data_IF_892906131469
#
_entry.id   IF_892906131469
#
_cell.length_a   1.000
_cell.length_b   1.000
_cell.length_c   1.000
_cell.angle_alpha   90.00
_cell.angle_beta   90.00
_cell.angle_gamma   90.00
#
_symmetry.space_group_name_H-M   'P 1'
#
loop_
_entity.id
_entity.type
_entity.pdbx_description
1 polymer ?
#
# COMPACT_ATOMS: atom_id res chain seq x y z
N UNK A 1 3.22 9.00 -14.26
CA UNK A 1 2.86 8.31 -13.83
C UNK A 1 1.84 7.04 -13.90
N UNK A 2 2.24 5.89 -13.45
CA UNK A 2 1.27 4.79 -13.78
C UNK A 2 0.72 3.80 -11.98
N UNK A 3 -0.19 2.80 -12.11
CA UNK A 3 0.12 1.49 -11.47
C UNK A 3 -0.35 0.52 -12.20
N UNK A 4 0.62 -0.80 -11.93
CA UNK A 4 0.50 -1.61 -12.34
C UNK A 4 0.43 -2.75 -11.58
N UNK A 5 0.03 -4.00 -12.31
CA UNK A 5 0.10 -5.25 -11.20
C UNK A 5 1.42 -5.66 -11.31
N UNK A 6 2.17 -6.63 -10.40
CA UNK A 6 3.84 -7.16 -10.92
C UNK A 6 3.13 -7.87 -11.29
N UNK A 7 4.07 -8.72 -12.33
CA UNK A 7 3.75 -9.83 -12.92
C UNK A 7 5.98 -10.00 -13.21
N UNK A 8 6.20 -11.45 -13.70
CA UNK A 8 7.36 -11.83 -13.25
C UNK A 8 8.33 -11.60 -14.51
N UNK A 9 7.58 -10.69 -15.32
CA UNK A 9 8.68 -9.72 -16.58
C UNK A 9 9.50 -8.66 -15.51
N UNK A 10 8.77 -8.35 -14.37
CA UNK A 10 9.52 -7.16 -13.65
C UNK A 10 10.97 -7.46 -13.31
N UNK A 11 12.26 -6.83 -12.68
CA UNK A 11 13.17 -7.15 -11.91
C UNK A 11 13.15 -6.09 -11.18
N UNK A 12 13.15 -6.19 -9.66
CA UNK A 12 13.20 -5.29 -8.68
C UNK A 12 14.59 -5.37 -7.91
N UNK A 13 15.30 -6.28 -8.59
CA UNK A 13 16.47 -6.63 -7.58
C UNK A 13 18.14 -5.85 -7.48
N UNK A 14 17.86 -5.17 -8.28
CA UNK A 14 18.17 -3.49 -7.98
C UNK A 14 17.74 -2.40 -7.54
N UNK A 15 16.40 -2.31 -7.00
CA UNK A 15 16.02 -1.54 -6.21
C UNK A 15 16.02 -1.67 -4.80
N UNK A 16 15.70 -0.21 -4.50
CA UNK A 16 16.35 -0.27 -3.21
C UNK A 16 15.10 0.21 -2.30
N UNK A 17 14.70 -0.63 -1.52
CA UNK A 17 13.03 -0.44 -1.37
C UNK A 17 12.67 -0.76 0.23
N UNK A 18 12.44 -0.05 0.95
CA UNK A 18 12.12 -0.26 2.84
C UNK A 18 11.66 -1.01 3.56
N UNK A 19 10.51 -1.56 2.79
CA UNK A 19 9.97 -2.85 2.23
C UNK A 19 10.75 -3.80 1.84
N UNK A 20 10.32 -5.20 2.04
CA UNK A 20 11.16 -6.27 1.31
C UNK A 20 10.77 -6.66 0.41
N UNK A 21 10.37 -6.91 -0.85
CA UNK A 21 9.39 -6.89 -2.07
C UNK A 21 9.60 -8.04 -2.45
N UNK A 22 10.55 -9.09 -2.22
CA UNK A 22 11.25 -10.62 -2.34
C UNK A 22 9.75 -11.30 -1.55
N UNK A 23 10.35 -10.81 -0.07
CA UNK A 23 9.19 -11.56 1.05
C UNK A 23 7.84 -11.83 0.27
N UNK A 24 7.20 -10.04 0.23
CA UNK A 24 6.24 -10.13 -0.33
C UNK A 24 5.53 -10.88 -1.38
N UNK A 25 6.80 -10.57 -2.39
CA UNK A 25 6.26 -11.80 -3.80
C UNK A 25 5.83 -13.09 -3.59
N UNK A 26 6.85 -13.65 -2.88
CA UNK A 26 6.45 -14.96 -2.04
C UNK A 26 5.08 -15.29 -1.75
N UNK A 27 5.07 -14.49 -0.82
CA UNK A 27 3.21 -14.01 -0.27
C UNK A 27 2.23 -14.36 -1.66
N UNK A 28 2.05 -13.45 -2.29
CA UNK A 28 1.66 -13.27 -3.46
C UNK A 28 1.97 -14.46 -4.99
N UNK A 29 2.64 -15.08 -4.31
CA UNK A 29 2.71 -16.44 -5.26
C UNK A 29 2.08 -17.61 -4.68
N UNK A 30 1.55 -17.65 -3.44
CA UNK A 30 0.77 -18.57 -2.85
C UNK A 30 -0.84 -18.28 -2.58
N UNK A 31 -1.04 -16.89 -2.51
CA UNK A 31 -2.53 -16.07 -2.20
C UNK A 31 -2.53 -15.33 -3.35
N UNK A 32 -4.08 -15.36 -4.17
CA UNK A 32 -4.41 -15.04 -5.56
C UNK A 32 -5.31 -13.47 -4.33
N UNK A 33 -5.44 -13.41 -3.13
CA UNK A 33 -5.91 -12.20 -2.24
C UNK A 33 -4.71 -11.22 -2.05
N UNK A 34 -3.45 -11.19 -1.97
CA UNK A 34 -2.52 -10.82 -1.81
C UNK A 34 -1.76 -10.27 -3.18
N UNK A 35 -2.36 -9.31 -3.49
CA UNK A 35 -1.37 -8.74 -4.94
C UNK A 35 -0.48 -7.03 -5.01
N UNK A 36 1.01 -7.37 -5.44
CA UNK A 36 1.70 -6.46 -5.59
C UNK A 36 1.38 -5.70 -6.75
N UNK A 37 1.78 -4.33 -6.41
CA UNK A 37 1.34 -3.27 -7.21
C UNK A 37 2.81 -2.50 -7.50
N UNK A 38 3.13 -2.28 -8.86
CA UNK A 38 4.04 -0.97 -8.58
C UNK A 38 3.36 0.61 -8.71
N UNK A 39 4.10 1.31 -8.65
CA UNK A 39 4.18 2.68 -9.11
C UNK A 39 5.38 2.36 -10.67
N UNK A 40 4.88 3.10 -11.59
CA UNK A 40 6.12 3.06 -12.66
C UNK A 40 5.85 4.78 -13.25
N UNK A 41 6.80 5.28 -13.19
CA UNK A 41 7.44 6.64 -14.09
C UNK A 41 8.33 6.18 -14.99
N UNK A 42 8.28 6.89 -16.57
CA UNK A 42 9.05 6.59 -17.65
C UNK A 42 9.57 5.27 -17.37
N UNK A 43 8.83 4.25 -17.42
CA UNK A 43 9.47 3.22 -17.26
C UNK A 43 9.74 2.58 -16.34
N UNK A 44 10.53 3.40 -15.19
CA UNK A 44 10.85 3.37 -14.50
C UNK A 44 10.38 2.89 -13.00
N UNK A 45 9.90 1.74 -12.26
CA UNK A 45 9.54 1.54 -10.79
C UNK A 45 9.78 2.06 -9.96
N UNK A 46 8.92 2.98 -9.48
CA UNK A 46 9.49 3.56 -8.35
C UNK A 46 8.66 3.90 -6.60
N UNK A 47 7.93 3.11 -6.91
CA UNK A 47 7.10 2.66 -5.54
C UNK A 47 6.73 1.13 -5.62
N UNK A 48 6.40 0.36 -4.67
CA UNK A 48 6.08 -0.58 -4.53
C UNK A 48 4.52 -0.69 -3.50
N UNK A 49 4.08 -1.21 -3.64
CA UNK A 49 3.20 -1.72 -2.43
C UNK A 49 2.20 -3.26 -2.77
N UNK A 50 1.48 -3.42 -1.90
CA UNK A 50 0.86 -5.06 -1.64
C UNK A 50 -1.25 -4.52 -1.38
N UNK A 51 -1.78 -4.88 -2.32
CA UNK A 51 -3.25 -4.68 -1.75
C UNK A 51 -3.74 -5.90 -1.54
N UNK A 52 -4.39 -6.11 -0.21
CA UNK A 52 -4.89 -7.90 0.50
C UNK A 52 -6.02 -7.50 0.41
N UNK A 53 -6.38 -8.13 0.24
CA UNK A 53 -8.17 -8.37 0.22
C UNK A 53 -8.70 -9.84 0.87
N UNK A 54 -7.70 -10.34 1.51
CA UNK A 54 -8.15 -11.34 2.38
C UNK A 54 -8.14 -11.76 4.10
N UNK A 55 -8.38 -12.38 4.83
CA UNK A 55 -8.66 -11.78 5.83
C UNK A 55 -7.86 -11.19 7.05
N UNK A 56 -6.68 -10.60 6.87
CA UNK A 56 -6.01 -9.74 7.63
C UNK A 56 -6.35 -8.57 7.31
N UNK A 57 -7.33 -7.84 7.12
CA UNK A 57 -7.75 -7.00 6.73
C UNK A 57 -8.62 -6.61 8.13
N UNK A 58 -9.55 -8.16 8.22
CA UNK A 58 -10.72 -7.49 9.44
C UNK A 58 -9.64 -7.06 10.95
N UNK A 59 -8.05 -7.25 11.08
CA UNK A 59 -7.56 -6.88 12.50
C UNK A 59 -7.43 -5.12 12.31
N UNK A 60 -7.92 -4.55 11.02
CA UNK A 60 -7.85 -3.67 10.88
C UNK A 60 -9.97 -2.62 10.13
N UNK A 61 -10.56 -3.15 9.92
CA UNK A 61 -11.91 -2.91 9.95
C UNK A 61 -12.84 -4.26 9.76
N UNK A 62 -14.02 -3.46 10.21
CA UNK A 62 -15.26 -4.88 9.84
C UNK A 62 -15.69 -5.13 8.52
N UNK A 63 -15.35 -3.89 7.70
CA UNK A 63 -15.56 -3.69 6.44
C UNK A 63 -15.16 -4.76 5.72
N UNK A 64 -16.25 -5.64 5.06
CA UNK A 64 -16.02 -6.77 4.50
C UNK A 64 -15.08 -6.36 2.77
N UNK A 65 -15.78 -5.41 2.84
CA UNK A 65 -15.22 -4.66 1.04
C UNK A 65 -13.85 -3.99 1.25
N UNK A 66 -13.14 -3.64 2.57
CA UNK A 66 -12.20 -3.34 2.28
C UNK A 66 -11.31 -3.79 1.92
N UNK A 67 -9.96 -3.08 1.48
CA UNK A 67 -9.04 -3.61 0.94
C UNK A 67 -7.34 -3.19 2.29
N UNK A 68 -6.93 -3.99 2.51
CA UNK A 68 -5.60 -3.74 2.96
C UNK A 68 -4.50 -3.32 2.19
N UNK A 69 -3.93 -1.82 2.87
CA UNK A 69 -2.55 -1.36 2.09
C UNK A 69 -1.66 -1.80 3.02
N UNK A 70 -0.57 -2.62 2.16
CA UNK A 70 0.36 -2.79 2.96
C UNK A 70 1.70 -2.43 2.63
N UNK A 71 2.91 -2.71 2.83
CA UNK A 71 4.16 -2.89 2.53
C UNK A 71 4.95 -1.66 1.47
N UNK A 72 3.96 -0.70 1.53
CA UNK A 72 4.10 0.65 0.80
C UNK A 72 5.13 0.96 0.97
N UNK A 73 6.48 1.65 -0.04
CA UNK A 73 7.68 1.67 -0.11
C UNK A 73 7.75 2.58 -1.63
N UNK A 74 8.78 3.73 -1.24
CA UNK A 74 9.27 4.04 -2.74
C UNK A 74 10.92 3.52 -2.97
N UNK A 75 11.05 3.70 -3.63
CA UNK A 75 12.78 3.20 -4.16
C UNK A 75 13.61 4.51 -3.14
N UNK A 76 14.78 3.77 -2.75
CA UNK A 76 15.51 4.94 -1.54
C UNK A 76 15.70 6.18 -2.44
N UNK A 77 16.72 5.90 -4.02
CA UNK A 77 17.18 6.49 -4.57
C UNK A 77 16.18 7.51 -5.78
N UNK A 78 14.90 7.03 -5.34
CA UNK A 78 13.72 8.37 -6.01
C UNK A 78 12.83 8.84 -5.06
N UNK A 79 13.34 9.23 -3.62
CA UNK A 79 12.61 9.84 -2.37
C UNK A 79 12.57 11.33 -2.82
N UNK A 80 11.55 12.19 -2.12
CA UNK A 80 11.75 13.31 -2.24
C UNK A 80 11.21 13.87 -3.32
N UNK A 81 10.52 12.84 -4.26
CA UNK A 81 10.00 13.68 -5.99
C UNK A 81 8.69 12.94 -5.95
N UNK A 82 8.22 12.82 -4.56
CA UNK A 82 6.43 13.16 -4.89
C UNK A 82 6.01 11.44 -5.32
N UNK A 83 6.72 10.63 -5.24
CA UNK A 83 6.20 9.58 -6.14
C UNK A 83 5.37 8.63 -5.24
N UNK A 84 5.41 8.48 -3.99
CA UNK A 84 4.69 7.84 -2.71
C UNK A 84 3.50 8.82 -2.92
N UNK A 85 3.52 10.18 -2.94
CA UNK A 85 1.83 11.05 -3.32
C UNK A 85 1.15 10.46 -4.62
N UNK A 86 1.82 10.54 -5.29
CA UNK A 86 1.22 10.04 -7.04
C UNK A 86 0.75 9.04 -6.83
N UNK A 87 1.23 8.08 -6.38
CA UNK A 87 1.06 6.77 -6.47
C UNK A 87 -0.39 6.78 -5.46
N UNK A 88 -0.81 7.37 -4.58
CA UNK A 88 -1.58 7.07 -3.44
C UNK A 88 -2.93 7.65 -4.31
N UNK A 89 -2.47 9.16 -4.80
CA UNK A 89 -3.52 9.84 -5.14
C UNK A 89 -4.58 8.92 -6.87
N UNK A 90 -3.24 8.15 -7.29
CA UNK A 90 -3.53 7.18 -8.67
C UNK A 90 -4.64 5.98 -8.30
N UNK A 91 -4.62 5.58 -6.47
CA UNK A 91 -5.39 4.31 -6.20
C UNK A 91 -7.11 4.48 -6.47
N UNK A 92 -7.28 5.47 -6.08
CA UNK A 92 -8.83 5.40 -6.20
C UNK A 92 -9.48 5.19 -7.47
N UNK A 93 -8.51 5.62 -8.32
CA UNK A 93 -8.82 5.46 -9.90
C UNK A 93 -8.53 3.94 -10.48
N UNK A 94 -7.33 3.38 -9.98
CA UNK A 94 -6.83 1.84 -9.76
C UNK A 94 -7.98 0.85 -8.91
N UNK A 95 -8.58 1.20 -8.14
CA UNK A 95 -9.46 0.29 -7.60
C UNK A 95 -11.08 0.03 -8.36
N UNK A 96 -11.32 1.65 -8.83
CA UNK A 96 -12.14 1.41 -9.83
C UNK A 96 -12.52 0.29 -11.24
N UNK A 97 -11.76 0.74 -11.47
CA UNK A 97 -11.10 -1.03 -13.07
C UNK A 97 -10.65 -1.58 -12.03
N UNK A 98 -9.91 -2.03 -11.35
CA UNK A 98 -9.72 -3.38 -11.17
C UNK A 98 -10.11 -4.33 -9.67
N UNK A 99 -10.97 -3.56 -8.48
CA UNK A 99 -11.66 -3.52 -7.41
C UNK A 99 -12.91 -2.94 -7.39
N UNK A 100 -14.05 -3.18 -7.98
CA UNK A 100 -15.25 -2.36 -8.28
C UNK A 100 -15.97 -2.52 -7.16
N UNK A 101 -15.88 -4.15 -6.46
CA UNK A 101 -16.74 -3.74 -5.50
C UNK A 101 -16.20 -3.43 -3.88
N UNK A 102 -14.89 -2.77 -4.17
CA UNK A 102 -14.49 -2.58 -3.22
C UNK A 102 -14.81 -0.85 -2.55
N UNK A 103 -14.69 -0.44 -1.19
CA UNK A 103 -15.13 0.84 -0.83
C UNK A 103 -14.35 1.49 0.20
N UNK A 104 -13.50 0.59 0.31
CA UNK A 104 -12.62 1.01 1.73
C UNK A 104 -10.93 0.82 1.35
N UNK A 105 -10.48 1.63 1.80
CA UNK A 105 -8.25 1.22 1.93
C UNK A 105 -8.36 1.35 3.04
N UNK A 106 -8.09 0.29 3.95
CA UNK A 106 -7.26 0.51 5.71
C UNK A 106 -5.48 0.36 5.16
N UNK A 107 -5.02 0.88 6.35
CA UNK A 107 -3.56 0.44 6.42
C UNK A 107 -3.27 0.89 8.17
N UNK A 108 -2.60 0.03 8.27
CA UNK A 108 -1.52 0.74 9.77
C UNK A 108 0.10 0.95 9.97
N UNK A 109 -0.63 2.71 10.05
CA UNK A 109 1.34 3.32 10.49
C UNK A 109 1.65 2.72 11.74
N UNK A 110 2.59 3.06 12.05
CA UNK A 110 3.28 2.98 13.12
C UNK A 110 2.88 4.32 13.84
N UNK A 111 2.40 4.87 15.00
CA UNK A 111 2.24 6.25 15.49
C UNK A 111 3.15 6.93 15.78
N UNK A 112 4.39 6.75 15.88
CA UNK A 112 5.41 7.32 15.78
C UNK A 112 5.96 8.32 14.47
N UNK A 113 5.55 7.77 13.38
CA UNK A 113 5.53 8.05 11.93
C UNK A 113 4.83 9.00 11.54
N UNK A 114 5.46 9.87 11.72
CA UNK A 114 4.63 11.41 11.64
C UNK A 114 4.92 11.66 10.33
N UNK A 115 5.71 11.73 9.50
CA UNK A 115 6.03 11.78 8.13
C UNK A 115 5.03 10.74 6.95
N UNK A 116 5.06 9.60 7.44
CA UNK A 116 3.72 9.03 7.25
C UNK A 116 2.91 8.84 7.10
N UNK A 117 2.12 9.63 8.68
CA UNK A 117 0.83 9.75 8.95
C UNK A 117 0.23 10.82 8.78
N UNK A 118 1.85 12.29 8.10
CA UNK A 118 0.90 12.88 7.67
C UNK A 118 0.92 12.73 6.13
N UNK A 119 1.70 12.31 5.15
CA UNK A 119 1.31 11.72 3.80
C UNK A 119 -0.09 11.09 3.83
N UNK A 120 -0.90 9.87 4.55
CA UNK A 120 -1.49 9.78 4.41
C UNK A 120 -3.22 10.64 4.50
N UNK A 121 -3.14 11.40 6.02
CA UNK A 121 -3.62 12.51 6.15
C UNK A 121 -3.87 13.28 5.14
N UNK A 122 -2.90 13.80 4.24
CA UNK A 122 -3.01 14.92 3.41
C UNK A 122 -3.90 14.37 1.73
N UNK A 123 -4.04 12.97 2.15
CA UNK A 123 -4.65 12.37 0.96
C UNK A 123 -6.01 11.70 1.40
N UNK A 124 -6.41 12.41 2.27
CA UNK A 124 -7.85 12.07 2.57
C UNK A 124 -8.07 11.26 3.68
N UNK A 125 -6.84 10.03 3.66
CA UNK A 125 -7.09 9.20 5.03
C UNK A 125 -7.27 9.48 6.31
N UNK A 126 -8.23 8.67 7.30
CA UNK A 126 -8.71 9.52 8.62
C UNK A 126 -8.33 8.66 9.56
N UNK A 127 -7.93 9.33 11.19
CA UNK A 127 -7.41 8.28 11.63
C UNK A 127 -8.61 7.61 12.24
N UNK A 128 -8.83 6.33 12.17
CA UNK A 128 -10.13 5.89 12.84
C UNK A 128 -10.06 5.76 14.28
N UNK A 129 -9.20 6.36 15.26
CA UNK A 129 -8.77 5.91 16.57
C UNK A 129 -8.90 4.96 17.05
N UNK A 130 -8.77 3.77 16.33
CA UNK A 130 -8.40 2.24 16.40
C UNK A 130 -6.86 2.15 16.38
N UNK A 131 -6.13 1.20 17.60
CA UNK A 131 -5.09 0.89 17.52
C UNK A 131 -4.31 0.01 17.04
N UNK A 132 -3.32 -0.75 16.37
CA UNK A 132 -3.45 -2.28 16.49
C UNK A 132 -1.85 -2.28 17.04
N UNK A 133 -1.56 -3.31 18.00
CA UNK A 133 -0.28 -3.93 18.52
C UNK A 133 0.45 -4.79 17.19
N UNK A 134 1.39 -4.24 16.66
CA UNK A 134 2.06 -4.77 15.79
C UNK A 134 3.67 -5.16 16.86
N UNK A 135 4.18 -6.06 15.78
CA UNK A 135 5.90 -6.54 16.26
C UNK A 135 6.32 -5.35 16.79
N UNK A 136 6.34 -3.83 16.16
CA UNK A 136 7.14 -2.73 16.72
C UNK A 136 6.50 -1.53 17.19
N UNK A 137 5.34 -2.01 17.87
CA UNK A 137 5.15 -1.31 18.69
C UNK A 137 3.23 -1.15 17.98
N UNK A 138 2.50 0.14 18.18
CA UNK A 138 1.25 0.30 18.26
C UNK A 138 1.35 1.35 16.72
N UNK A 139 0.19 1.17 15.98
CA UNK A 139 -0.03 1.61 14.63
C UNK A 139 -1.32 2.10 14.84
N UNK A 140 -1.62 2.96 14.20
CA UNK A 140 -2.45 4.20 14.16
C UNK A 140 -3.36 3.18 12.79
N UNK A 141 -4.36 2.87 12.99
CA UNK A 141 -5.27 2.19 11.54
C UNK A 141 -6.04 3.85 10.92
N UNK A 142 -5.37 3.72 9.68
CA UNK A 142 -6.48 4.98 9.21
C UNK A 142 -7.03 3.96 7.54
N UNK A 143 -8.41 5.09 7.38
CA UNK A 143 -8.94 4.45 6.39
C UNK A 143 -9.18 5.61 5.52
N UNK A 144 -9.41 5.32 4.43
CA UNK A 144 -9.69 6.13 3.04
C UNK A 144 -11.16 5.43 2.46
N UNK A 145 -12.37 6.01 2.39
CA UNK A 145 -13.21 5.51 1.71
C UNK A 145 -13.08 6.45 0.49
N UNK A 146 -13.65 5.06 -0.55
CA UNK A 146 -13.17 4.78 -2.19
C UNK A 146 -14.45 4.76 -2.77
#
# INVERSE_FOLDING_TARGET
>A
MELRFYDASYQLIDLSFTALPNACLKVSQKRVDYRAILGIENDKIVCFFVLDSGNDKFKYSDNSKSLLLRAFSTDSRETRKGYARQSLLLLPKFLETNYPTYNEIVLGVNEHNQVATYLYANLNFVDTKTRFLGKKGYQKIMSLKV
#
